data_IF_776564102836
#
_entry.id   IF_776564102836
#
_cell.length_a   1.000
_cell.length_b   1.000
_cell.length_c   1.000
_cell.angle_alpha   90.00
_cell.angle_beta   90.00
_cell.angle_gamma   90.00
#
_symmetry.space_group_name_H-M   'P 1'
#
loop_
_entity.id
_entity.type
_entity.pdbx_description
1 polymer ?
#
# COMPACT_ATOMS: atom_id res chain seq x y z
N UNK A 1 -34.18 17.80 -36.61
CA UNK A 1 -33.87 16.33 -36.04
C UNK A 1 -32.36 15.91 -36.25
N UNK A 2 -31.55 15.57 -35.59
CA UNK A 2 -30.46 14.98 -35.15
C UNK A 2 -30.06 14.84 -33.83
N UNK A 3 -30.36 13.74 -33.33
CA UNK A 3 -30.01 13.14 -32.44
C UNK A 3 -28.91 12.40 -32.28
N UNK A 4 -27.76 12.55 -31.39
CA UNK A 4 -26.50 11.84 -30.93
C UNK A 4 -26.48 11.32 -29.91
N UNK A 5 -26.96 9.82 -30.69
CA UNK A 5 -26.69 8.18 -29.15
C UNK A 5 -25.40 8.10 -29.18
N UNK A 6 -24.86 8.27 -27.52
CA UNK A 6 -23.73 7.88 -27.50
C UNK A 6 -24.15 6.04 -27.15
N UNK A 7 -23.41 4.93 -27.98
CA UNK A 7 -23.44 4.02 -27.53
C UNK A 7 -21.68 3.29 -26.74
N UNK A 8 -21.86 3.11 -25.60
CA UNK A 8 -20.79 2.56 -24.77
C UNK A 8 -20.17 1.02 -25.11
N UNK A 9 -18.49 1.22 -25.98
CA UNK A 9 -18.38 -0.02 -26.12
C UNK A 9 -16.46 0.07 -26.02
N UNK A 10 -15.89 0.49 -25.05
CA UNK A 10 -14.98 0.22 -25.18
C UNK A 10 -14.32 -0.32 -23.61
N UNK A 11 -13.96 -1.72 -24.32
CA UNK A 11 -13.55 -2.45 -22.39
C UNK A 11 -12.05 -1.97 -22.86
N UNK A 12 -11.36 -1.45 -21.68
CA UNK A 12 -10.19 -0.65 -21.32
C UNK A 12 -9.37 -2.28 -21.22
N UNK A 13 -8.84 -3.21 -21.56
CA UNK A 13 -7.90 -4.05 -21.47
C UNK A 13 -6.77 -3.32 -20.93
N UNK A 14 -6.71 -3.32 -19.61
CA UNK A 14 -5.39 -2.96 -18.63
C UNK A 14 -4.52 -4.20 -18.68
N UNK A 15 -3.71 -3.77 -19.66
CA UNK A 15 -2.26 -4.80 -19.81
C UNK A 15 -1.35 -4.32 -18.85
N UNK A 16 -1.14 -5.42 -18.07
CA UNK A 16 0.19 -4.98 -16.62
C UNK A 16 1.35 -6.34 -17.33
N UNK A 17 2.14 -5.19 -17.60
CA UNK A 17 3.95 -5.50 -17.72
C UNK A 17 4.48 -6.17 -16.44
N UNK A 18 4.94 -7.03 -16.38
CA UNK A 18 6.01 -7.22 -15.00
C UNK A 18 6.95 -7.46 -15.63
N UNK A 19 8.34 -6.91 -15.27
CA UNK A 19 9.59 -7.11 -16.15
C UNK A 19 10.34 -7.88 -14.83
N UNK A 20 10.47 -8.88 -14.92
CA UNK A 20 11.91 -9.44 -13.99
C UNK A 20 13.10 -9.85 -15.56
N UNK A 21 14.55 -9.11 -14.46
CA UNK A 21 15.69 -9.44 -14.78
C UNK A 21 16.28 -11.49 -14.06
N UNK A 22 15.94 -11.80 -14.95
CA UNK A 22 16.54 -13.00 -14.83
C UNK A 22 16.89 -13.86 -16.14
N UNK A 23 18.30 -14.00 -16.66
CA UNK A 23 18.43 -14.87 -17.83
C UNK A 23 17.64 -15.97 -18.64
N UNK A 24 17.56 -16.40 -19.72
CA UNK A 24 16.98 -17.28 -21.04
C UNK A 24 16.83 -18.69 -20.27
N UNK A 25 15.46 -18.74 -20.19
CA UNK A 25 14.97 -19.91 -20.18
C UNK A 25 13.67 -19.89 -20.75
N UNK A 26 13.37 -20.14 -22.18
CA UNK A 26 11.91 -20.10 -23.00
C UNK A 26 11.37 -21.14 -22.19
N UNK A 27 9.60 -20.48 -21.55
CA UNK A 27 8.75 -21.57 -21.84
C UNK A 27 7.56 -21.11 -22.76
N UNK A 28 6.68 -21.58 -23.23
CA UNK A 28 5.43 -21.84 -23.67
C UNK A 28 4.60 -21.44 -22.90
N UNK A 29 3.74 -20.12 -23.59
CA UNK A 29 2.83 -19.77 -23.17
C UNK A 29 1.67 -20.07 -23.38
N UNK A 30 0.43 -20.98 -22.39
CA UNK A 30 -0.93 -21.38 -22.82
C UNK A 30 -1.77 -20.39 -21.95
N UNK A 31 -2.55 -20.00 -22.98
CA UNK A 31 -3.77 -19.29 -22.51
C UNK A 31 -5.19 -20.29 -22.05
N UNK A 32 -5.63 -19.80 -20.87
CA UNK A 32 -6.30 -20.81 -20.14
C UNK A 32 -7.79 -19.58 -20.17
N UNK A 33 -8.52 -19.22 -20.55
CA UNK A 33 -9.45 -18.51 -20.27
C UNK A 33 -10.79 -19.50 -19.41
N UNK A 34 -11.17 -18.79 -18.21
CA UNK A 34 -12.03 -19.40 -17.15
C UNK A 34 -13.68 -18.62 -17.63
N UNK A 35 -14.51 -19.41 -17.62
CA UNK A 35 -15.63 -18.57 -17.66
C UNK A 35 -16.34 -17.69 -16.63
N UNK A 36 -16.55 -16.84 -16.21
CA UNK A 36 -17.56 -16.40 -15.08
C UNK A 36 -18.52 -17.08 -15.53
N UNK A 37 -19.74 -17.78 -14.66
CA UNK A 37 -21.00 -17.51 -14.44
C UNK A 37 -21.45 -17.33 -12.89
N UNK A 38 -21.65 -16.23 -12.32
CA UNK A 38 -22.56 -15.87 -11.72
C UNK A 38 -22.33 -13.83 -11.75
N UNK A 39 -23.21 -13.65 -10.77
CA UNK A 39 -23.85 -12.51 -11.21
C UNK A 39 -22.81 -11.59 -9.68
N UNK A 40 -21.85 -10.95 -9.67
CA UNK A 40 -21.15 -10.07 -8.99
C UNK A 40 -21.59 -8.49 -8.28
N UNK A 41 -22.80 -8.47 -7.12
CA UNK A 41 -22.89 -7.26 -7.19
C UNK A 41 -21.87 -6.08 -6.85
N UNK A 42 -21.89 -5.09 -6.70
CA UNK A 42 -20.77 -3.95 -7.59
C UNK A 42 -19.44 -3.28 -6.79
N UNK A 43 -18.85 -4.22 -5.79
CA UNK A 43 -18.06 -3.52 -4.48
C UNK A 43 -17.19 -4.83 -4.04
N UNK A 44 -17.19 -6.34 -5.00
CA UNK A 44 -16.41 -7.16 -4.41
C UNK A 44 -15.64 -8.42 -4.89
N UNK A 45 -14.05 -7.74 -5.25
CA UNK A 45 -13.21 -8.30 -5.96
C UNK A 45 -12.25 -9.37 -5.06
N UNK A 46 -12.79 -10.64 -4.49
CA UNK A 46 -12.04 -11.46 -3.80
C UNK A 46 -11.28 -12.33 -5.41
N UNK A 47 -9.74 -11.91 -4.75
CA UNK A 47 -8.63 -12.38 -5.91
C UNK A 47 -8.53 -13.66 -4.92
N UNK A 48 -9.31 -14.97 -4.94
CA UNK A 48 -8.58 -15.79 -4.41
C UNK A 48 -7.36 -16.76 -4.98
N UNK A 49 -6.14 -16.15 -4.59
CA UNK A 49 -4.73 -16.95 -5.12
C UNK A 49 -4.61 -18.51 -4.57
N UNK A 50 -5.39 -19.26 -4.80
CA UNK A 50 -4.69 -20.71 -4.57
C UNK A 50 -2.96 -21.09 -4.72
N UNK A 51 -2.27 -21.00 -4.31
CA UNK A 51 -0.84 -21.26 -4.53
C UNK A 51 -0.94 -22.86 -5.01
N UNK A 52 -0.82 -23.22 -6.37
CA UNK A 52 -0.78 -24.58 -6.50
C UNK A 52 0.85 -25.04 -6.43
N UNK A 53 1.18 -25.61 -5.45
CA UNK A 53 2.01 -26.16 -5.23
C UNK A 53 2.63 -27.41 -6.26
N UNK A 54 3.45 -26.85 -7.41
CA UNK A 54 3.99 -27.75 -8.33
C UNK A 54 5.11 -28.98 -7.66
N UNK A 55 4.07 -29.97 -7.69
CA UNK A 55 4.90 -31.19 -7.57
C UNK A 55 5.63 -31.55 -8.33
N UNK A 56 7.34 -31.10 -7.89
CA UNK A 56 8.31 -31.84 -8.96
C UNK A 56 8.54 -32.92 -9.15
N UNK A 57 7.87 -33.92 -10.80
CA UNK A 57 8.28 -35.01 -10.78
C UNK A 57 9.12 -35.91 -10.30
N UNK A 58 9.06 -37.31 -10.68
CA UNK A 58 10.62 -37.79 -10.10
C UNK A 58 11.34 -37.33 -11.25
N UNK A 59 12.33 -37.70 -10.86
CA UNK A 59 13.81 -37.47 -11.67
C UNK A 59 14.14 -38.41 -12.47
N UNK A 60 14.50 -38.25 -13.69
CA UNK A 60 14.72 -38.77 -14.68
C UNK A 60 15.81 -40.35 -14.06
N UNK A 61 15.48 -41.46 -14.31
CA UNK A 61 16.11 -42.47 -13.87
C UNK A 61 17.48 -42.60 -14.98
N UNK A 62 18.91 -42.99 -14.87
CA UNK A 62 19.81 -42.87 -15.28
C UNK A 62 19.61 -44.24 -16.84
N UNK A 63 20.19 -44.14 -17.67
CA UNK A 63 19.52 -44.99 -18.65
C UNK A 63 20.51 -46.01 -18.42
N UNK A 64 20.16 -47.47 -18.63
CA UNK A 64 21.24 -48.09 -18.54
C UNK A 64 21.71 -48.79 -19.74
N UNK A 65 23.03 -49.06 -19.79
CA UNK A 65 23.95 -49.78 -21.07
C UNK A 65 24.02 -51.14 -20.36
N UNK A 66 23.97 -52.03 -21.54
CA UNK A 66 23.57 -53.20 -21.05
C UNK A 66 25.12 -54.14 -21.18
N UNK A 67 25.32 -54.92 -19.99
CA UNK A 67 26.45 -55.61 -19.94
C UNK A 67 26.87 -56.54 -20.74
N UNK A 68 27.87 -57.47 -20.97
CA UNK A 68 28.21 -58.47 -21.67
C UNK A 68 27.92 -59.34 -21.35
N UNK A 69 27.52 -60.51 -22.02
CA UNK A 69 26.95 -61.70 -21.85
C UNK A 69 27.81 -62.70 -20.87
N UNK A 70 26.66 -63.56 -20.14
CA UNK A 70 27.74 -64.46 -19.47
C UNK A 70 28.36 -65.85 -19.65
N UNK A 71 29.10 -66.43 -19.68
CA UNK A 71 28.80 -68.31 -20.15
C UNK A 71 28.05 -68.82 -19.34
N UNK A 72 27.87 -70.11 -19.84
CA UNK A 72 27.04 -71.20 -19.19
C UNK A 72 27.44 -71.75 -17.88
N UNK A 73 26.32 -71.83 -17.37
CA UNK A 73 26.06 -72.35 -15.53
C UNK A 73 26.31 -73.92 -15.39
N UNK A 74 27.38 -74.34 -14.69
CA UNK A 74 27.31 -75.89 -14.14
C UNK A 74 26.06 -76.09 -13.06
N UNK A 75 25.51 -77.19 -12.78
CA UNK A 75 24.38 -77.71 -11.53
C UNK A 75 24.49 -77.12 -10.64
N UNK A 76 22.95 -77.05 -10.15
CA UNK A 76 22.68 -76.58 -8.60
C UNK A 76 23.33 -77.86 -7.45
N UNK A 77 23.38 -76.86 -6.48
CA UNK A 77 23.16 -77.65 -5.26
C UNK A 77 22.64 -76.64 -4.15
N UNK A 78 21.13 -77.00 -3.56
CA UNK A 78 20.66 -76.35 -2.42
C UNK A 78 21.65 -75.35 -1.73
N UNK A 79 21.13 -74.21 -1.43
CA UNK A 79 21.53 -73.28 0.03
C UNK A 79 20.82 -73.67 1.29
N UNK A 80 21.62 -73.65 2.00
CA UNK A 80 20.69 -73.81 3.30
C UNK A 80 19.87 -72.62 3.50
N UNK A 81 18.74 -72.99 4.82
CA UNK A 81 17.92 -71.91 4.93
C UNK A 81 18.07 -70.74 5.53
N UNK A 82 17.94 -69.50 5.20
CA UNK A 82 18.47 -67.91 5.73
C UNK A 82 17.17 -67.91 6.78
N UNK A 83 18.07 -67.27 8.37
CA UNK A 83 18.09 -67.06 9.65
C UNK A 83 16.42 -66.07 9.52
N UNK A 84 15.77 -66.45 10.19
CA UNK A 84 14.67 -64.78 10.44
C UNK A 84 15.26 -63.42 10.73
N UNK A 85 15.92 -62.58 10.12
CA UNK A 85 16.34 -61.54 10.26
C UNK A 85 15.47 -60.18 9.72
N UNK A 86 14.87 -60.80 8.79
CA UNK A 86 14.41 -59.89 7.70
C UNK A 86 13.11 -58.93 8.61
N UNK A 87 12.40 -59.30 9.63
CA UNK A 87 10.68 -58.91 10.15
C UNK A 87 11.69 -57.75 11.18
N UNK A 88 12.51 -58.26 11.68
CA UNK A 88 12.96 -57.33 12.72
C UNK A 88 13.82 -56.63 12.28
N UNK A 89 14.39 -56.36 10.66
CA UNK A 89 15.31 -55.01 10.70
C UNK A 89 13.51 -54.27 10.17
N UNK A 90 12.71 -54.86 9.43
CA UNK A 90 12.20 -53.57 8.92
C UNK A 90 11.11 -53.20 10.25
N UNK A 91 10.93 -53.88 11.21
CA UNK A 91 10.22 -53.25 12.42
C UNK A 91 11.10 -51.98 13.42
N UNK A 92 12.89 -52.04 13.21
CA UNK A 92 13.34 -51.33 13.38
C UNK A 92 13.34 -49.81 12.15
N UNK A 93 13.42 -50.54 10.95
CA UNK A 93 13.71 -49.17 10.23
C UNK A 93 11.89 -48.45 10.07
N UNK A 94 11.18 -49.70 10.65
CA UNK A 94 9.68 -48.07 11.09
C UNK A 94 9.84 -47.49 12.22
N UNK A 95 9.97 -48.21 13.72
CA UNK A 95 10.31 -47.24 14.65
C UNK A 95 11.32 -46.18 14.17
N UNK A 96 12.88 -46.25 13.47
CA UNK A 96 13.72 -45.05 12.96
C UNK A 96 12.92 -43.94 12.67
N UNK A 97 11.86 -44.74 11.46
CA UNK A 97 11.27 -43.56 10.96
C UNK A 97 9.97 -42.87 11.53
N UNK A 98 9.33 -43.54 12.15
CA UNK A 98 8.27 -43.27 13.37
C UNK A 98 9.15 -41.86 14.45
N UNK A 99 10.20 -42.33 14.33
CA UNK A 99 10.82 -41.70 15.72
C UNK A 99 11.25 -40.12 15.19
N UNK A 100 11.86 -40.47 13.70
CA UNK A 100 12.04 -38.87 12.72
C UNK A 100 10.91 -38.61 12.82
N UNK A 101 9.60 -38.79 12.12
CA UNK A 101 8.41 -38.12 12.17
C UNK A 101 7.51 -37.57 13.48
N UNK A 102 8.24 -37.83 14.39
CA UNK A 102 7.84 -37.60 15.91
C UNK A 102 8.67 -36.37 15.94
N UNK A 103 10.03 -36.45 15.91
CA UNK A 103 11.42 -35.64 15.94
C UNK A 103 10.97 -34.03 15.22
N UNK A 104 10.58 -33.94 13.81
CA UNK A 104 10.12 -33.20 13.14
C UNK A 104 8.54 -32.31 13.34
N UNK A 105 7.65 -33.39 14.26
CA UNK A 105 6.07 -32.69 14.98
C UNK A 105 6.64 -32.17 16.10
N UNK A 106 8.11 -32.43 16.32
CA UNK A 106 8.07 -31.73 18.29
C UNK A 106 9.15 -30.30 18.04
N UNK A 107 9.46 -29.80 17.22
CA UNK A 107 9.80 -28.62 16.91
C UNK A 107 8.67 -27.33 17.52
N UNK A 108 9.08 -26.72 18.54
CA UNK A 108 7.94 -26.10 18.79
C UNK A 108 8.06 -24.73 17.78
N UNK A 109 6.71 -24.09 17.34
CA UNK A 109 6.69 -22.93 16.27
C UNK A 109 6.65 -22.33 17.81
N UNK A 110 7.84 -21.36 17.04
CA UNK A 110 8.36 -20.24 17.83
C UNK A 110 7.52 -19.01 17.65
N UNK A 111 6.18 -18.75 18.05
CA UNK A 111 5.56 -17.60 17.22
C UNK A 111 5.87 -16.39 18.26
N UNK A 112 7.05 -15.75 17.81
CA UNK A 112 7.48 -14.80 17.69
C UNK A 112 6.39 -13.48 17.87
N UNK A 113 6.08 -12.98 18.84
CA UNK A 113 5.14 -11.97 19.48
C UNK A 113 5.07 -10.36 18.93
N UNK A 114 6.22 -9.83 18.44
CA UNK A 114 6.03 -8.68 17.69
C UNK A 114 5.54 -7.80 18.25
N UNK A 115 5.20 -7.17 19.89
CA UNK A 115 5.03 -6.19 19.45
C UNK A 115 4.95 -5.31 18.93
N UNK A 116 4.38 -4.29 18.57
CA UNK A 116 3.93 -3.52 17.18
C UNK A 116 4.67 -1.85 17.85
N UNK A 117 5.90 -1.39 17.13
CA UNK A 117 6.60 -0.49 17.73
C UNK A 117 5.16 0.61 17.64
N UNK A 118 4.93 1.58 19.23
CA UNK A 118 3.59 2.78 18.90
C UNK A 118 4.70 4.06 18.00
N UNK A 119 3.46 4.80 17.43
CA UNK A 119 3.51 5.38 16.61
C UNK A 119 3.19 6.95 17.20
N UNK A 120 3.83 7.76 17.12
CA UNK A 120 3.87 8.66 17.49
C UNK A 120 3.90 10.13 16.23
N UNK A 121 2.58 11.27 17.00
CA UNK A 121 2.86 12.22 16.26
C UNK A 121 4.17 12.75 15.80
N UNK A 122 4.76 12.89 14.62
CA UNK A 122 5.77 13.78 14.10
C UNK A 122 5.44 14.65 14.04
N UNK A 123 3.87 15.43 13.83
CA UNK A 123 3.81 16.96 13.34
C UNK A 123 3.46 17.31 14.70
N UNK A 124 4.00 18.58 14.80
CA UNK A 124 3.32 19.55 16.33
C UNK A 124 3.04 21.18 15.95
N UNK A 125 2.40 21.38 17.18
CA UNK A 125 2.30 22.52 17.11
C UNK A 125 3.84 23.62 17.18
N UNK A 126 4.22 24.50 16.14
CA UNK A 126 5.13 25.49 16.11
C UNK A 126 6.22 24.98 15.22
N UNK A 127 5.69 23.74 14.68
CA UNK A 127 6.64 23.40 12.74
C UNK A 127 6.56 24.31 12.09
N UNK A 128 7.54 24.57 11.33
CA UNK A 128 7.35 25.63 10.29
C UNK A 128 6.05 24.31 9.35
N UNK A 129 4.97 25.31 9.01
CA UNK A 129 4.58 24.85 7.87
C UNK A 129 3.65 25.91 6.76
N UNK A 130 3.67 26.00 5.92
CA UNK A 130 3.72 26.37 4.62
C UNK A 130 2.47 26.12 4.11
N UNK A 131 1.32 26.72 4.03
CA UNK A 131 0.27 26.22 2.97
C UNK A 131 0.05 26.59 1.36
N UNK A 132 0.25 25.66 0.80
CA UNK A 132 0.55 25.50 -0.92
C UNK A 132 -0.86 25.46 -1.64
N UNK A 133 -1.41 25.82 -2.79
CA UNK A 133 -2.35 25.84 -3.85
C UNK A 133 -1.97 25.21 -5.76
N UNK A 134 -2.06 24.55 -6.18
CA UNK A 134 -2.14 24.26 -7.41
C UNK A 134 -0.93 23.50 -7.35
N UNK A 135 -0.89 22.62 -6.77
CA UNK A 135 0.19 21.77 -6.51
C UNK A 135 -0.45 19.93 -6.89
N UNK A 136 0.34 19.58 -7.68
CA UNK A 136 0.05 17.56 -7.20
C UNK A 136 0.80 17.11 -6.98
N UNK A 137 0.89 15.63 -6.39
CA UNK A 137 2.23 15.22 -6.42
C UNK A 137 3.21 15.10 -7.56
N UNK A 138 4.62 15.24 -7.09
CA UNK A 138 5.68 15.38 -8.38
C UNK A 138 6.02 15.99 -8.83
N UNK A 139 4.78 17.58 -8.69
CA UNK A 139 4.89 18.92 -9.39
C UNK A 139 5.45 19.90 -8.40
N UNK A 140 5.99 20.88 -8.90
CA UNK A 140 6.48 22.04 -8.34
C UNK A 140 5.15 22.68 -7.47
N UNK A 141 5.11 23.77 -6.26
CA UNK A 141 4.52 24.10 -5.82
C UNK A 141 4.11 24.88 -6.86
N UNK A 142 2.67 25.26 -6.99
CA UNK A 142 1.65 26.65 -7.48
C UNK A 142 2.17 28.11 -6.92
N UNK A 143 1.82 28.16 -5.99
CA UNK A 143 2.02 29.18 -5.02
C UNK A 143 1.33 28.67 -3.59
N UNK A 144 1.64 29.83 -2.86
CA UNK A 144 0.85 29.72 -1.35
C UNK A 144 -0.39 30.24 -1.27
N UNK A 145 -0.95 29.37 -0.30
CA UNK A 145 -2.15 28.62 -0.13
C UNK A 145 -2.57 30.19 0.68
N UNK A 146 -4.25 30.39 -0.32
CA UNK A 146 -5.01 31.57 0.70
C UNK A 146 -5.95 30.97 1.60
N UNK A 147 -5.81 32.14 2.50
CA UNK A 147 -6.35 31.50 3.99
C UNK A 147 -7.09 32.78 4.88
N UNK A 148 -8.23 32.85 5.68
CA UNK A 148 -8.65 33.94 6.45
C UNK A 148 -7.85 33.86 8.05
N UNK A 149 -7.89 35.18 8.35
CA UNK A 149 -6.94 35.53 9.19
C UNK A 149 -8.02 34.52 10.64
N UNK A 150 -6.76 34.02 11.49
CA UNK A 150 -7.30 32.69 12.32
C UNK A 150 -6.87 31.57 11.86
N UNK A 151 -7.25 31.09 10.59
CA UNK A 151 -7.53 30.06 10.19
C UNK A 151 -6.31 29.84 8.73
N UNK A 152 -4.67 30.03 9.38
CA UNK A 152 -3.43 29.74 8.63
C UNK A 152 -2.86 28.36 8.99
N UNK A 153 -2.33 27.95 8.18
CA UNK A 153 -2.01 26.62 8.06
C UNK A 153 -1.39 25.76 9.25
N UNK A 154 -1.08 26.43 10.61
CA UNK A 154 -0.50 26.22 11.56
C UNK A 154 -1.66 25.34 12.52
N UNK A 155 -3.11 25.90 11.77
CA UNK A 155 -4.23 25.35 12.56
C UNK A 155 -4.49 24.05 12.30
N UNK A 156 -3.87 23.58 11.26
CA UNK A 156 -3.24 22.00 10.76
C UNK A 156 -3.05 20.62 11.47
N UNK A 157 -1.97 20.99 12.71
CA UNK A 157 -1.34 20.43 13.47
C UNK A 157 -1.12 21.29 14.83
N UNK A 158 -2.02 21.93 15.54
CA UNK A 158 -2.12 22.56 16.97
C UNK A 158 -2.59 22.04 17.54
N UNK A 159 -3.17 20.84 17.39
CA UNK A 159 -3.20 20.29 18.76
C UNK A 159 -4.66 20.35 19.06
N UNK A 160 -5.36 20.96 18.69
CA UNK A 160 -6.94 21.99 18.98
C UNK A 160 -7.94 21.85 17.99
N UNK A 161 -8.72 20.29 17.90
CA UNK A 161 -9.82 20.54 16.56
C UNK A 161 -10.67 21.47 17.00
N UNK A 162 -10.59 22.55 18.20
CA UNK A 162 -11.57 23.38 18.05
C UNK A 162 -11.40 24.88 16.94
N UNK A 163 -9.66 24.58 16.71
CA UNK A 163 -8.90 25.42 15.16
C UNK A 163 -9.44 24.92 13.69
N UNK A 164 -9.17 25.56 12.97
CA UNK A 164 -9.13 25.33 11.35
C UNK A 164 -7.95 25.77 10.68
N UNK A 165 -7.66 24.68 9.55
CA UNK A 165 -6.95 25.49 8.56
C UNK A 165 -7.66 25.42 7.36
N UNK A 166 -8.07 26.78 6.73
CA UNK A 166 -8.83 26.66 5.64
C UNK A 166 -7.94 26.69 4.39
N UNK A 167 -7.97 26.37 3.30
CA UNK A 167 -7.77 26.89 2.30
C UNK A 167 -8.09 27.29 0.35
N UNK A 168 -8.32 28.06 0.00
CA UNK A 168 -9.33 28.67 -0.75
C UNK A 168 -8.62 28.16 -1.87
N UNK A 169 -7.63 27.80 -2.43
CA UNK A 169 -7.00 27.60 -3.21
C UNK A 169 -5.79 29.06 -3.67
N UNK A 170 -6.50 29.53 -5.35
CA UNK A 170 -6.75 30.61 -5.65
C UNK A 170 -7.33 31.95 -5.94
N UNK A 171 -7.92 32.63 -5.49
CA UNK A 171 -8.86 33.56 -5.68
C UNK A 171 -7.62 35.18 -5.75
N UNK A 172 -7.40 35.32 -7.67
CA UNK A 172 -7.15 36.13 -7.76
C UNK A 172 -7.84 37.57 -7.08
N UNK A 173 -7.06 38.76 -6.91
CA UNK A 173 -7.41 39.99 -6.51
C UNK A 173 -8.49 40.48 -7.00
N UNK A 174 -9.11 39.77 -8.66
CA UNK A 174 -10.46 40.15 -9.13
C UNK A 174 -10.57 38.28 -9.44
N UNK A 175 -10.79 37.94 -8.45
CA UNK A 175 -11.74 36.84 -8.56
C UNK A 175 -13.11 37.13 -8.84
N UNK A 176 -13.63 37.02 -10.02
CA UNK A 176 -15.23 37.29 -10.35
C UNK A 176 -16.11 36.56 -9.24
N UNK A 177 -17.19 37.13 -8.52
CA UNK A 177 -17.86 36.12 -8.00
C UNK A 177 -17.99 35.07 -8.29
N UNK A 178 -17.86 34.63 -9.83
CA UNK A 178 -18.12 33.35 -10.59
C UNK A 178 -16.65 32.84 -11.33
N UNK A 179 -15.77 33.09 -10.32
CA UNK A 179 -14.45 31.83 -10.83
C UNK A 179 -14.73 30.11 -10.35
N UNK A 180 -15.56 29.89 -11.48
CA UNK A 180 -15.40 28.41 -10.86
C UNK A 180 -14.25 27.68 -11.41
N UNK A 181 -13.72 27.63 -9.78
CA UNK A 181 -12.97 26.24 -10.34
C UNK A 181 -13.76 25.40 -9.63
N UNK A 182 -13.72 23.88 -10.68
CA UNK A 182 -14.34 22.92 -10.27
C UNK A 182 -13.53 22.37 -8.93
N UNK A 183 -14.23 22.51 -7.76
CA UNK A 183 -12.87 22.44 -6.83
C UNK A 183 -12.23 23.08 -6.40
N UNK A 184 -12.05 24.54 -5.89
CA UNK A 184 -11.16 24.91 -5.59
C UNK A 184 -10.22 24.60 -4.42
N UNK A 185 -10.93 23.53 -3.41
CA UNK A 185 -9.88 23.32 -2.52
C UNK A 185 -8.89 21.91 -2.71
N UNK A 186 -9.14 21.17 -4.48
CA UNK A 186 -8.57 20.29 -5.21
C UNK A 186 -7.32 20.99 -4.84
N UNK A 187 -6.36 19.84 -5.29
CA UNK A 187 -4.36 20.50 -5.38
C UNK A 187 -4.09 21.46 -4.18
N UNK A 188 -4.97 21.98 -3.36
CA UNK A 188 -4.52 22.12 -1.97
C UNK A 188 -3.42 21.82 -0.95
N UNK A 189 -3.28 22.52 0.03
CA UNK A 189 -2.68 21.45 0.57
C UNK A 189 -1.62 22.71 1.91
N UNK A 190 -0.49 21.67 2.22
CA UNK A 190 0.70 22.35 3.01
C UNK A 190 1.75 21.76 2.72
N UNK A 191 3.13 22.31 2.97
CA UNK A 191 4.11 21.41 3.36
C UNK A 191 4.62 21.75 4.98
N UNK A 192 5.28 21.01 5.36
CA UNK A 192 5.15 20.38 6.74
C UNK A 192 7.23 19.94 6.97
N UNK A 193 8.11 21.27 7.98
CA UNK A 193 9.20 20.97 8.15
C UNK A 193 8.87 20.23 10.22
N UNK A 194 8.90 19.16 10.42
CA UNK A 194 8.70 18.91 11.60
C UNK A 194 10.19 19.07 12.86
N UNK A 195 10.22 19.64 14.05
CA UNK A 195 10.80 19.93 14.33
C UNK A 195 11.75 19.10 15.46
N UNK A 196 10.50 17.85 15.79
CA UNK A 196 10.91 16.65 16.97
C UNK A 196 12.08 16.06 15.96
N UNK A 197 12.84 16.02 15.02
CA UNK A 197 13.85 15.34 14.81
C UNK A 197 14.54 15.70 13.62
N UNK A 198 16.06 15.67 12.94
CA UNK A 198 15.82 15.68 11.60
C UNK A 198 15.42 15.26 10.55
N UNK A 199 15.26 13.83 10.78
CA UNK A 199 14.13 12.79 10.45
C UNK A 199 13.43 11.97 10.85
N UNK A 200 12.19 11.73 10.51
CA UNK A 200 11.39 11.00 10.89
C UNK A 200 10.75 9.99 9.56
N UNK A 201 9.86 8.96 10.17
CA UNK A 201 9.26 7.91 9.07
C UNK A 201 7.53 8.25 9.20
N UNK A 202 7.14 9.11 8.32
CA UNK A 202 5.99 8.46 8.23
C UNK A 202 5.28 7.34 8.04
N UNK A 203 4.29 6.44 8.63
CA UNK A 203 3.60 5.45 8.16
C UNK A 203 2.13 5.51 8.39
N UNK A 204 1.19 6.91 9.26
CA UNK A 204 -0.11 7.01 8.82
C UNK A 204 -0.15 8.61 9.31
N UNK A 205 -1.58 8.54 8.56
CA UNK A 205 -2.11 9.81 8.75
C UNK A 205 -3.63 9.96 9.70
N UNK A 206 -3.72 11.28 10.37
CA UNK A 206 -4.71 11.18 10.93
C UNK A 206 -5.78 12.74 10.99
N UNK A 207 -6.66 12.90 10.09
CA UNK A 207 -7.67 13.94 10.11
C UNK A 207 -8.56 14.06 10.91
N UNK A 208 -8.62 15.32 11.73
CA UNK A 208 -10.39 15.90 11.97
C UNK A 208 -10.97 16.98 11.34
N UNK A 209 -12.45 16.73 10.88
CA UNK A 209 -13.07 17.65 10.69
C UNK A 209 -13.18 18.79 11.28
N UNK A 210 -13.46 20.20 10.14
CA UNK A 210 -13.48 21.88 10.51
C UNK A 210 -14.85 22.17 11.28
N UNK A 211 -15.27 23.43 11.34
CA UNK A 211 -16.32 23.80 11.78
C UNK A 211 -17.46 24.29 10.68
N UNK A 212 -16.76 24.87 9.95
CA UNK A 212 -17.87 25.61 8.68
C UNK A 212 -18.56 23.92 7.86
N UNK A 213 -19.17 24.19 6.45
CA UNK A 213 -19.49 23.32 5.88
C UNK A 213 -18.50 21.68 5.75
N UNK A 214 -19.54 20.79 5.60
CA UNK A 214 -19.22 19.70 5.82
C UNK A 214 -18.71 19.07 3.78
N UNK A 215 -19.02 19.78 2.76
CA UNK A 215 -19.05 19.89 1.87
C UNK A 215 -17.39 19.62 1.45
N UNK A 216 -16.80 20.82 2.13
CA UNK A 216 -14.77 21.33 2.36
C UNK A 216 -14.32 20.51 3.07
N UNK A 217 -14.66 19.11 3.70
CA UNK A 217 -13.74 18.14 4.31
C UNK A 217 -12.87 17.62 3.29
N UNK A 218 -11.80 17.32 3.97
CA UNK A 218 -10.48 16.12 2.64
C UNK A 218 -10.97 14.69 2.92
N UNK A 219 -11.25 14.21 1.43
CA UNK A 219 -11.94 13.11 1.82
C UNK A 219 -10.94 12.27 1.15
N UNK A 220 -9.79 12.49 0.44
CA UNK A 220 -8.30 12.02 -0.01
C UNK A 220 -7.04 12.96 -0.04
N UNK A 221 -6.35 12.38 0.00
CA UNK A 221 -4.67 13.17 0.21
C UNK A 221 -3.40 12.06 -0.62
N UNK A 222 -2.63 12.80 -1.07
CA UNK A 222 -1.38 12.31 -0.67
C UNK A 222 -0.01 13.15 -0.15
N UNK A 223 0.88 11.83 0.71
CA UNK A 223 1.69 12.45 1.84
C UNK A 223 2.89 12.24 0.76
N UNK A 224 3.78 12.91 0.60
CA UNK A 224 5.19 13.15 -0.08
C UNK A 224 6.10 13.24 1.35
N UNK A 225 7.49 12.65 0.57
CA UNK A 225 8.49 12.95 2.11
C UNK A 225 9.90 13.71 0.80
N UNK A 226 10.33 14.35 1.71
CA UNK A 226 11.81 15.18 1.30
C UNK A 226 12.61 15.19 2.39
N UNK A 227 13.81 15.27 1.97
CA UNK A 227 15.19 15.63 2.73
C UNK A 227 15.84 17.02 2.33
N UNK A 228 15.11 17.84 1.11
CA UNK A 228 15.45 19.08 0.40
C UNK A 228 15.13 20.09 1.58
N UNK A 229 16.24 21.28 1.13
CA UNK A 229 15.30 22.38 2.35
C UNK A 229 15.40 23.53 1.68
N UNK A 230 14.91 24.91 2.19
CA UNK A 230 14.84 26.01 1.49
C UNK A 230 13.87 26.28 0.20
N UNK A 231 14.48 26.71 -0.70
CA UNK A 231 14.11 26.31 -1.85
C UNK A 231 13.48 25.54 -2.65
N UNK A 232 14.42 24.47 -2.71
CA UNK A 232 13.91 23.37 -2.93
C UNK A 232 12.78 22.75 -2.34
N UNK A 233 12.43 22.64 -1.14
CA UNK A 233 10.97 22.61 -0.88
C UNK A 233 9.56 22.80 -2.19
N UNK A 234 10.10 24.04 -2.75
CA UNK A 234 8.74 24.33 -3.60
C UNK A 234 8.89 23.79 -5.08
N UNK A 235 10.18 22.94 -5.05
CA UNK A 235 10.78 22.14 -6.53
C UNK A 235 9.64 20.44 -6.15
N UNK A 236 8.80 20.37 -7.37
CA UNK A 236 8.15 18.90 -7.52
C UNK A 236 9.26 17.61 -7.36
N UNK A 237 10.62 17.49 -7.99
CA UNK A 237 11.18 16.61 -8.22
C UNK A 237 12.34 16.36 -6.57
N UNK A 238 12.06 17.14 -5.92
CA UNK A 238 12.41 17.11 -4.42
C UNK A 238 11.43 16.12 -3.56
N UNK A 239 10.17 15.79 -4.07
CA UNK A 239 9.42 15.05 -3.18
C UNK A 239 9.34 13.61 -3.89
N UNK A 240 8.93 12.61 -2.74
CA UNK A 240 8.64 11.16 -2.95
C UNK A 240 7.40 11.07 -2.72
N UNK A 241 6.59 10.36 -3.52
CA UNK A 241 5.08 9.41 -2.81
C UNK A 241 5.36 9.03 -1.96
N UNK A 242 4.69 8.81 -0.82
CA UNK A 242 4.76 8.08 -0.01
C UNK A 242 3.72 7.69 0.60
N UNK A 243 2.59 8.03 0.16
CA UNK A 243 0.74 7.46 0.11
C UNK A 243 -0.12 8.38 -0.47
N UNK A 244 -1.03 7.84 -1.35
CA UNK A 244 -2.46 8.15 -1.63
C UNK A 244 -3.15 7.35 -1.44
N UNK A 245 -4.63 8.40 -1.11
CA UNK A 245 -5.42 7.46 -0.52
C UNK A 245 -6.22 8.19 0.54
N UNK A 246 -7.22 7.77 1.08
CA UNK A 246 -8.23 8.81 1.88
C UNK A 246 -7.21 9.48 3.15
N UNK A 247 -8.71 10.26 3.67
CA UNK A 247 -8.06 11.16 5.18
C UNK A 247 -8.12 9.99 6.26
N UNK A 248 -9.51 8.75 6.25
CA UNK A 248 -10.35 8.22 7.03
C UNK A 248 -11.47 9.61 7.46
N UNK A 249 -11.76 10.30 7.12
CA UNK A 249 -13.11 11.01 6.68
C UNK A 249 -13.60 10.11 5.62
N UNK A 250 -15.71 10.14 6.08
CA UNK A 250 -16.27 9.15 5.71
C UNK A 250 -16.80 10.10 4.48
N UNK A 251 -16.43 10.18 3.09
CA UNK A 251 -17.01 10.08 1.84
C UNK A 251 -18.23 10.60 1.35
N UNK A 252 -19.25 10.13 2.09
CA UNK A 252 -20.59 10.11 1.65
C UNK A 252 -21.51 10.92 2.80
N UNK A 253 -21.31 10.55 4.31
CA UNK A 253 -21.79 10.75 5.52
C UNK A 253 -21.22 11.71 6.46
N UNK A 254 -21.73 12.99 6.51
CA UNK A 254 -20.72 13.73 7.85
C UNK A 254 -20.57 12.96 8.74
N UNK A 255 -19.19 12.90 9.42
CA UNK A 255 -19.56 12.36 10.97
C UNK A 255 -18.98 13.44 12.04
N UNK A 256 -19.62 14.75 11.65
CA UNK A 256 -19.72 15.61 13.01
C UNK A 256 -18.43 16.59 12.75
N UNK A 257 -18.43 17.74 13.39
CA UNK A 257 -17.60 18.53 13.43
C UNK A 257 -16.70 18.58 14.55
N UNK A 258 -15.68 19.10 14.20
CA UNK A 258 -14.64 19.32 15.65
C UNK A 258 -13.96 17.22 15.48
N UNK A 259 -14.44 16.51 14.69
CA UNK A 259 -14.37 14.95 14.79
C UNK A 259 -13.19 14.64 14.08
N UNK A 260 -12.73 13.55 14.65
CA UNK A 260 -11.20 12.57 13.87
C UNK A 260 -11.91 11.88 12.89
N UNK A 261 -11.37 11.76 11.75
CA UNK A 261 -11.56 10.23 11.13
C UNK A 261 -10.76 8.98 11.41
N UNK A 262 -11.10 8.11 10.68
CA UNK A 262 -10.22 6.62 11.28
C UNK A 262 -8.80 7.15 10.81
N UNK A 263 -7.79 6.79 11.78
CA UNK A 263 -6.50 6.76 11.17
C UNK A 263 -6.44 6.02 10.29
N UNK A 264 -5.48 6.33 8.69
CA UNK A 264 -4.68 5.66 8.18
C UNK A 264 -3.40 5.14 8.19
N UNK A 265 -3.04 3.87 8.26
CA UNK A 265 -1.71 3.44 7.90
C UNK A 265 -1.10 2.86 6.65
N UNK A 266 0.15 3.21 6.49
CA UNK A 266 0.56 2.49 5.08
C UNK A 266 2.48 2.37 5.39
N UNK A 267 3.10 1.72 4.35
CA UNK A 267 4.37 1.21 4.52
C UNK A 267 5.03 2.57 4.00
N UNK A 268 6.17 2.53 5.25
CA UNK A 268 7.38 3.53 4.59
C UNK A 268 8.34 2.94 5.91
N UNK A 269 9.60 3.11 5.00
CA UNK A 269 10.99 2.69 5.58
C UNK A 269 11.70 3.81 5.56
N UNK A 270 11.39 5.03 4.97
CA UNK A 270 12.48 5.83 4.31
C UNK A 270 12.02 7.56 5.22
N UNK A 271 13.40 7.67 6.48
CA UNK A 271 13.03 8.85 7.00
C UNK A 271 13.53 10.40 5.99
N UNK A 272 12.35 11.45 6.51
CA UNK A 272 12.51 12.25 5.35
C UNK A 272 12.75 13.49 6.53
N UNK A 273 13.23 14.45 6.34
CA UNK A 273 13.11 15.93 7.42
C UNK A 273 11.82 16.54 7.62
N UNK A 274 11.71 16.80 5.67
CA UNK A 274 9.94 17.40 5.38
C UNK A 274 8.88 16.55 4.98
N UNK A 275 7.73 16.90 5.31
CA UNK A 275 6.45 16.25 4.48
C UNK A 275 5.35 17.09 3.47
N UNK A 276 4.78 16.79 2.54
CA UNK A 276 3.93 17.74 1.76
C UNK A 276 2.52 16.76 1.63
N UNK A 277 1.41 17.26 1.87
CA UNK A 277 0.02 16.86 2.52
C UNK A 277 -0.45 17.90 1.19
N UNK A 278 -0.75 16.78 0.23
CA UNK A 278 -2.00 17.40 -0.96
C UNK A 278 -3.09 16.77 -0.99
N UNK A 279 -4.40 17.90 -1.13
CA UNK A 279 -5.80 17.23 -1.12
C UNK A 279 -6.22 16.74 -2.35
N UNK A 280 -6.61 15.86 -2.78
CA UNK A 280 -6.85 14.83 -4.11
C UNK A 280 -8.34 15.29 -3.97
N UNK A 281 -9.40 15.01 -2.77
CA UNK A 281 -10.71 14.87 -3.11
C UNK A 281 -11.16 15.66 -1.98
N UNK A 282 -12.35 16.65 -1.88
CA UNK A 282 -13.43 16.80 -1.00
C UNK A 282 -14.93 16.52 -0.86
N UNK A 283 -15.92 16.65 0.07
CA UNK A 283 -16.85 15.44 0.12
C UNK A 283 -17.54 15.83 -0.88
N UNK A 284 -17.68 17.09 -1.05
CA UNK A 284 -18.49 17.67 -2.04
C UNK A 284 -18.16 19.22 -2.80
N UNK A 285 -18.72 19.44 -3.83
CA UNK A 285 -18.13 21.10 -4.14
C UNK A 285 -18.44 22.20 -2.67
N UNK A 286 -17.12 22.33 -2.35
CA UNK A 286 -16.82 23.97 -2.03
C UNK A 286 -15.81 24.61 -2.04
N UNK A 287 -16.33 25.91 -1.45
CA UNK A 287 -15.81 26.79 -1.94
C UNK A 287 -13.72 27.29 -1.72
N UNK A 288 -13.54 25.79 -0.70
CA UNK A 288 -12.16 25.83 -0.24
C UNK A 288 -12.01 24.22 0.32
N UNK A 289 -11.06 24.18 0.92
CA UNK A 289 -10.84 22.43 1.92
C UNK A 289 -10.22 23.53 3.06
N UNK A 290 -11.23 22.64 4.16
CA UNK A 290 -11.07 22.48 5.77
C UNK A 290 -10.69 22.01 6.46
N UNK A 291 -9.72 21.54 7.44
CA UNK A 291 -9.78 20.42 8.24
C UNK A 291 -9.18 21.22 9.59
N UNK A 292 -9.42 20.30 10.69
CA UNK A 292 -8.45 21.17 11.96
C UNK A 292 -7.70 20.74 12.53
N UNK A 293 -7.87 18.94 11.72
CA UNK A 293 -6.41 18.41 12.87
C UNK A 293 -6.01 17.90 11.12
N UNK A 294 -4.49 17.72 10.94
CA UNK A 294 -3.89 16.78 9.58
C UNK A 294 -2.57 16.17 10.03
N UNK A 295 -2.69 15.66 11.44
CA UNK A 295 -1.55 14.74 11.72
C UNK A 295 -0.97 13.83 10.97
N UNK A 296 0.60 13.90 10.99
CA UNK A 296 0.98 12.48 10.38
C UNK A 296 2.00 11.55 11.75
N UNK A 297 1.48 10.69 11.66
CA UNK A 297 2.10 9.83 12.38
C UNK A 297 3.29 8.73 12.08
N UNK A 298 4.20 8.81 12.89
CA UNK A 298 5.61 8.14 12.64
C UNK A 298 6.19 7.12 13.83
N UNK A 299 7.43 7.40 13.00
CA UNK A 299 8.53 6.97 14.20
C UNK A 299 9.83 7.92 13.67
N UNK A 300 10.30 8.06 15.09
CA UNK A 300 11.97 8.72 14.91
C UNK A 300 12.88 7.65 15.42
#
# INVERSE_FOLDING_TARGET
>A
MSESTISSNNCLLSKAWIYYEQGPLTQTLQQTTIPINTQLEPNEIIVEIKAVALNPGPLPQPKQHPLPQQPPQPQRHPLPQQTPQRPQLRKLQHQHQQQLVSMILSIPETTTTTTARPTIFITRAGDTIVGIYNTTAGTSTGGLGLYLSGESPDKAIDNDTSTKYLNFGYRGTSAPSNAVYDQPGATTGFYVTPQISNASVAVGVLFATANDYSNRDPISITLEGTNATGSALSIGSSWTLIYSGSTGINATVDPGRYTYGVQQTFLNTIPYSSYRILVTAQRANGSGVQYSEAHILGYI
#
